data_IF_937930527611
#
_entry.id   IF_937930527611
#
_cell.length_a   1.000
_cell.length_b   1.000
_cell.length_c   1.000
_cell.angle_alpha   90.00
_cell.angle_beta   90.00
_cell.angle_gamma   90.00
#
_symmetry.space_group_name_H-M   'P 1'
#
loop_
_entity.id
_entity.type
_entity.pdbx_description
1 polymer ?
#
# COMPACT_ATOMS: atom_id res chain seq x y z
N UNK A 1 5.53 -25.79 58.29
CA UNK A 1 4.58 -26.19 57.07
C UNK A 1 3.17 -26.58 57.97
N UNK A 2 2.46 -26.03 57.71
CA UNK A 2 1.16 -25.39 57.78
C UNK A 2 0.29 -26.69 56.96
N UNK A 3 -0.06 -27.73 57.76
CA UNK A 3 -0.97 -29.14 56.97
C UNK A 3 -2.53 -28.95 57.12
N UNK A 4 -3.12 -28.17 56.55
CA UNK A 4 -4.41 -28.13 56.12
C UNK A 4 -5.38 -29.28 55.34
N UNK A 5 -5.84 -30.11 56.08
CA UNK A 5 -6.52 -31.18 56.04
C UNK A 5 -5.71 -32.37 55.24
N UNK A 6 -4.63 -32.94 56.21
CA UNK A 6 -3.78 -33.62 55.68
C UNK A 6 -2.87 -33.43 54.68
N UNK A 7 -2.75 -32.35 53.99
CA UNK A 7 -1.99 -31.83 53.16
C UNK A 7 -1.07 -30.24 53.32
N UNK A 8 0.04 -30.50 53.00
CA UNK A 8 1.32 -29.40 52.94
C UNK A 8 0.26 -28.17 52.25
N UNK A 9 0.35 -26.81 52.97
CA UNK A 9 0.21 -25.83 52.39
C UNK A 9 1.12 -25.59 51.42
N UNK A 10 2.15 -25.84 51.46
CA UNK A 10 2.97 -24.98 50.14
C UNK A 10 2.71 -26.39 49.08
N UNK A 11 2.41 -27.63 49.20
CA UNK A 11 2.28 -28.72 47.90
C UNK A 11 1.38 -28.06 47.46
N UNK A 12 -0.13 -27.66 48.16
CA UNK A 12 -1.42 -27.14 47.37
C UNK A 12 -0.77 -26.04 46.92
N UNK A 13 -0.37 -25.15 46.89
CA UNK A 13 0.19 -23.57 46.12
C UNK A 13 1.46 -24.21 45.06
N UNK A 14 1.79 -24.84 45.15
CA UNK A 14 2.74 -25.38 44.43
C UNK A 14 1.92 -25.49 42.77
N UNK A 15 1.22 -26.75 43.60
CA UNK A 15 0.20 -27.58 42.51
C UNK A 15 -0.70 -26.56 41.95
N UNK A 16 -1.51 -25.62 42.67
CA UNK A 16 -2.09 -24.51 42.22
C UNK A 16 -1.30 -23.43 41.20
N UNK A 17 0.11 -23.03 41.67
CA UNK A 17 0.42 -22.57 40.51
C UNK A 17 1.06 -23.35 39.06
N UNK A 18 1.04 -24.72 39.27
CA UNK A 18 2.03 -25.56 38.11
C UNK A 18 0.49 -26.06 37.30
N UNK A 19 -1.20 -25.35 37.57
CA UNK A 19 -2.33 -25.89 36.80
C UNK A 19 -2.20 -23.99 36.37
N UNK A 20 -2.14 -23.12 37.23
CA UNK A 20 -1.99 -21.92 36.18
C UNK A 20 -1.48 -22.01 35.56
N UNK A 21 0.24 -22.18 35.01
CA UNK A 21 0.99 -21.79 34.71
C UNK A 21 0.86 -23.09 33.35
N UNK A 22 0.31 -24.46 33.57
CA UNK A 22 -0.38 -24.89 32.58
C UNK A 22 -1.39 -24.35 31.75
N UNK A 23 -2.47 -24.04 32.20
CA UNK A 23 -3.56 -23.23 31.52
C UNK A 23 -3.25 -21.89 30.59
N UNK A 24 -1.60 -21.11 31.32
CA UNK A 24 -1.40 -20.00 30.58
C UNK A 24 -0.58 -20.63 29.61
N UNK A 25 0.23 -21.38 29.51
CA UNK A 25 0.69 -22.22 28.46
C UNK A 25 -0.41 -22.47 27.07
N UNK A 26 -1.02 -23.39 27.70
CA UNK A 26 -2.66 -23.96 26.67
C UNK A 26 -3.01 -22.65 25.71
N UNK A 27 -3.33 -21.78 26.70
CA UNK A 27 -4.10 -20.35 25.94
C UNK A 27 -3.14 -19.76 25.32
N UNK A 28 -2.12 -19.90 25.60
CA UNK A 28 -0.23 -19.19 24.53
C UNK A 28 -0.39 -19.89 23.53
N UNK A 29 -0.61 -21.15 23.41
CA UNK A 29 -0.23 -21.94 22.44
C UNK A 29 -1.39 -22.28 21.51
N UNK A 30 -2.26 -21.70 21.77
CA UNK A 30 -3.94 -22.15 21.31
C UNK A 30 -3.88 -20.34 20.71
N UNK A 31 -3.42 -19.53 20.95
CA UNK A 31 -3.42 -17.91 20.29
C UNK A 31 -2.47 -18.06 19.64
N UNK A 32 -1.14 -18.52 19.86
CA UNK A 32 -0.17 -18.50 18.79
C UNK A 32 -0.43 -19.29 17.10
N UNK A 33 -0.98 -20.38 17.50
CA UNK A 33 -1.40 -21.34 16.40
C UNK A 33 -2.34 -20.36 15.66
N UNK A 34 -3.32 -19.88 16.10
CA UNK A 34 -4.85 -18.96 15.95
C UNK A 34 -3.80 -17.98 14.74
N UNK A 35 -3.11 -17.37 15.63
CA UNK A 35 -2.74 -16.17 15.04
C UNK A 35 -1.85 -16.63 13.54
N UNK A 36 -1.11 -18.08 13.96
CA UNK A 36 -0.15 -18.27 12.76
C UNK A 36 -1.30 -18.71 11.60
N UNK A 37 -2.18 -19.38 11.95
CA UNK A 37 -3.09 -19.55 10.70
C UNK A 37 -3.89 -18.26 10.09
N UNK A 38 -4.09 -17.39 10.55
CA UNK A 38 -4.61 -16.07 10.39
C UNK A 38 -3.67 -15.13 9.32
N UNK A 39 -2.51 -15.76 9.64
CA UNK A 39 -1.26 -14.59 9.20
C UNK A 39 -1.17 -15.72 7.73
N UNK A 40 -0.93 -16.64 6.97
CA UNK A 40 -1.34 -17.38 6.27
C UNK A 40 -2.08 -16.98 5.63
N UNK A 41 -4.04 -17.20 5.86
CA UNK A 41 -4.67 -17.03 5.52
C UNK A 41 -4.88 -15.45 4.50
N UNK A 42 -4.23 -14.91 5.28
CA UNK A 42 -3.86 -13.10 4.93
C UNK A 42 -3.39 -12.95 3.49
N UNK A 43 -2.54 -13.85 3.60
CA UNK A 43 -1.45 -13.64 1.93
C UNK A 43 -2.40 -14.24 0.88
N UNK A 44 -3.26 -14.83 1.13
CA UNK A 44 -3.69 -15.70 0.04
C UNK A 44 -4.49 -14.80 -0.67
N UNK A 45 -4.99 -14.02 -0.79
CA UNK A 45 -5.46 -13.01 -1.26
C UNK A 45 -4.37 -11.92 -2.45
N UNK A 46 -3.23 -12.30 -1.97
CA UNK A 46 -2.61 -12.08 -2.49
C UNK A 46 -1.55 -12.63 -3.94
N UNK A 47 -1.56 -14.33 -3.37
CA UNK A 47 -1.21 -14.87 -4.36
C UNK A 47 -1.94 -15.18 -5.19
N UNK A 48 -3.70 -15.03 -5.13
CA UNK A 48 -4.56 -15.81 -6.15
C UNK A 48 -4.66 -14.51 -6.90
N UNK A 49 -4.55 -13.11 -6.73
CA UNK A 49 -4.44 -11.87 -7.22
C UNK A 49 -4.18 -11.99 -8.85
N UNK A 50 -3.15 -12.34 -9.22
CA UNK A 50 -2.63 -12.50 -10.67
C UNK A 50 -3.40 -13.74 -11.01
N UNK A 51 -3.39 -15.04 -10.42
CA UNK A 51 -4.42 -16.07 -11.22
C UNK A 51 -5.63 -16.14 -11.41
N UNK A 52 -6.42 -15.11 -10.85
CA UNK A 52 -7.73 -14.81 -10.72
C UNK A 52 -7.87 -13.79 -11.94
N UNK A 53 -6.76 -12.48 -11.95
CA UNK A 53 -6.79 -11.54 -13.05
C UNK A 53 -6.93 -12.45 -14.31
N UNK A 54 -5.81 -13.29 -14.52
CA UNK A 54 -5.30 -14.06 -16.02
C UNK A 54 -6.74 -14.82 -16.07
N UNK A 55 -7.40 -15.24 -15.45
CA UNK A 55 -8.63 -16.38 -15.37
C UNK A 55 -9.63 -15.60 -15.91
N UNK A 56 -9.93 -14.45 -15.14
CA UNK A 56 -10.95 -13.20 -15.86
C UNK A 56 -10.50 -12.80 -17.16
N UNK A 57 -9.52 -12.41 -17.41
CA UNK A 57 -9.31 -11.78 -18.63
C UNK A 57 -9.47 -12.70 -19.94
N UNK A 58 -8.81 -14.36 -19.65
CA UNK A 58 -8.78 -14.91 -20.95
C UNK A 58 -10.65 -15.34 -20.80
N UNK A 59 -11.38 -15.18 -19.65
CA UNK A 59 -12.79 -16.22 -20.12
C UNK A 59 -14.11 -15.01 -20.42
N UNK A 60 -13.89 -13.18 -19.85
CA UNK A 60 -14.20 -12.35 -20.34
C UNK A 60 -13.38 -11.25 -20.47
N UNK A 61 -13.74 -11.13 -22.47
CA UNK A 61 -12.60 -10.13 -22.71
C UNK A 61 -12.97 -8.99 -22.77
N UNK A 62 -14.09 -8.48 -22.13
CA UNK A 62 -14.45 -6.97 -21.60
C UNK A 62 -13.92 -6.63 -20.27
N UNK A 63 -13.18 -7.60 -19.36
CA UNK A 63 -12.25 -7.14 -18.39
C UNK A 63 -11.30 -6.94 -18.74
N UNK A 64 -10.82 -7.33 -20.16
CA UNK A 64 -9.25 -6.84 -20.05
C UNK A 64 -9.20 -5.32 -20.36
N UNK A 65 -10.05 -4.61 -20.39
CA UNK A 65 -10.00 -3.09 -20.77
C UNK A 65 -9.93 -2.61 -19.65
N UNK A 66 -10.76 -3.14 -18.37
CA UNK A 66 -10.73 -2.85 -16.90
C UNK A 66 -9.52 -3.32 -15.99
N UNK A 67 -8.94 -4.63 -16.81
CA UNK A 67 -7.54 -4.38 -15.88
C UNK A 67 -6.40 -3.96 -15.82
N UNK A 68 -6.09 -3.98 -17.55
CA UNK A 68 -5.55 -2.99 -18.63
C UNK A 68 -5.71 -1.59 -17.91
N UNK A 69 -6.29 -1.20 -17.56
CA UNK A 69 -7.01 0.06 -17.69
C UNK A 69 -6.33 0.74 -16.06
N UNK A 70 -6.41 1.99 -15.61
CA UNK A 70 -5.80 2.80 -14.42
C UNK A 70 -6.51 2.73 -13.42
N UNK A 71 -8.22 2.11 -13.85
CA UNK A 71 -8.91 1.41 -12.53
C UNK A 71 -8.60 0.25 -12.12
N UNK A 72 -8.32 -0.70 -12.87
CA UNK A 72 -8.11 -1.91 -12.34
C UNK A 72 -6.83 -2.05 -11.72
N UNK A 73 -5.47 -0.93 -11.94
CA UNK A 73 -4.47 -1.24 -11.47
C UNK A 73 -4.29 -0.10 -10.16
N UNK A 74 -5.50 0.71 -9.75
CA UNK A 74 -5.73 1.12 -8.76
C UNK A 74 -6.41 0.32 -7.73
N UNK A 75 -6.95 -0.83 -7.89
CA UNK A 75 -8.08 -1.41 -7.71
C UNK A 75 -6.71 -2.94 -7.08
N UNK A 76 -6.18 -2.98 -7.84
CA UNK A 76 -5.01 -4.35 -7.64
C UNK A 76 -3.96 -3.96 -6.51
N UNK A 77 -3.41 -2.17 -6.41
CA UNK A 77 -2.62 -1.79 -5.60
C UNK A 77 -3.59 -1.99 -4.12
N UNK A 78 -4.55 -1.27 -4.20
CA UNK A 78 -5.47 -1.11 -2.87
C UNK A 78 -5.54 -2.49 -2.30
N UNK A 79 -5.65 -3.71 -3.07
CA UNK A 79 -6.06 -5.01 -2.61
C UNK A 79 -4.85 -5.20 -1.76
N UNK A 80 -3.51 -5.13 -3.01
CA UNK A 80 -2.35 -5.63 -1.99
C UNK A 80 -1.52 -4.36 -0.82
N UNK A 81 -2.30 -3.25 -1.07
CA UNK A 81 -1.95 -2.60 0.60
C UNK A 81 -2.89 -2.95 1.69
N UNK A 82 -3.82 -2.77 1.14
CA UNK A 82 -5.02 -3.48 2.28
C UNK A 82 -4.42 -5.19 3.15
N UNK A 83 -3.93 -6.23 2.14
CA UNK A 83 -3.53 -7.27 2.57
C UNK A 83 -2.11 -6.94 3.36
N UNK A 84 -1.17 -6.03 2.54
CA UNK A 84 0.08 -6.20 3.41
C UNK A 84 -0.37 -5.43 5.17
N UNK A 85 -1.45 -4.33 4.88
CA UNK A 85 -1.91 -4.07 6.39
C UNK A 85 -1.89 -4.70 7.21
N UNK A 86 -2.92 -5.58 6.74
CA UNK A 86 -3.68 -6.84 7.62
C UNK A 86 -2.87 -7.52 7.90
N UNK A 87 -1.70 -8.20 7.24
CA UNK A 87 -0.42 -9.02 7.38
C UNK A 87 0.18 -9.05 8.53
N UNK A 88 0.63 -7.07 8.39
CA UNK A 88 1.40 -6.46 9.64
C UNK A 88 1.01 -6.48 10.55
N UNK A 89 -0.50 -6.30 10.66
CA UNK A 89 -1.70 -5.83 12.06
C UNK A 89 -1.35 -7.65 13.10
N UNK A 90 -1.76 -8.68 12.06
CA UNK A 90 -1.77 -9.92 12.66
C UNK A 90 -0.61 -10.29 13.11
N UNK A 91 0.64 -9.95 12.40
CA UNK A 91 2.09 -10.42 12.89
C UNK A 91 2.24 -9.81 13.67
N UNK A 92 1.85 -8.20 14.22
CA UNK A 92 2.42 -7.52 15.37
C UNK A 92 1.18 -7.96 16.32
N UNK A 93 0.19 -8.28 16.36
CA UNK A 93 -0.59 -9.11 17.31
C UNK A 93 -0.22 -10.57 17.82
N UNK A 94 0.51 -11.18 17.15
CA UNK A 94 1.12 -12.63 17.55
C UNK A 94 2.60 -12.15 18.47
N UNK A 95 3.24 -11.33 17.96
CA UNK A 95 4.23 -10.63 18.87
C UNK A 95 4.51 -10.32 20.11
N UNK A 96 2.75 -9.28 20.01
CA UNK A 96 2.37 -9.00 21.28
C UNK A 96 1.47 -9.77 22.70
N UNK A 97 1.21 -10.93 22.08
CA UNK A 97 0.30 -11.48 22.28
C UNK A 97 1.40 -12.90 22.93
N UNK A 98 2.47 -12.99 22.53
CA UNK A 98 4.08 -13.59 22.95
C UNK A 98 4.33 -12.62 24.28
N UNK A 99 4.02 -12.86 25.17
CA UNK A 99 3.86 -12.07 26.66
C UNK A 99 6.04 -11.99 26.22
N UNK A 100 6.45 -10.64 26.46
CA UNK A 100 7.62 -10.61 26.88
C UNK A 100 8.77 -10.97 27.27
N UNK A 101 9.02 -12.32 26.98
CA UNK A 101 10.25 -13.42 27.83
C UNK A 101 11.38 -12.77 27.13
N UNK A 102 11.40 -12.56 25.85
CA UNK A 102 12.89 -11.82 25.27
C UNK A 102 12.66 -10.30 25.72
N UNK A 103 13.80 -10.27 26.96
CA UNK A 103 14.45 -9.02 27.49
C UNK A 103 15.20 -8.61 25.97
N UNK A 104 13.96 -8.10 25.44
CA UNK A 104 15.15 -7.48 24.10
C UNK A 104 15.95 -5.92 24.95
N UNK A 105 16.74 -6.56 25.48
CA UNK A 105 18.08 -5.36 25.93
C UNK A 105 18.47 -4.64 24.51
N UNK A 106 17.42 -3.95 24.11
CA UNK A 106 17.35 -2.87 23.25
C UNK A 106 17.39 -1.20 24.07
N UNK A 107 18.66 -1.12 24.94
CA UNK A 107 18.95 -0.27 25.70
C UNK A 107 18.64 1.11 25.22
N UNK A 108 19.09 1.34 23.45
CA UNK A 108 18.93 2.57 22.61
C UNK A 108 18.19 1.71 21.49
N UNK A 109 16.90 2.27 21.24
CA UNK A 109 15.53 1.85 19.72
C UNK A 109 16.10 2.53 19.20
N UNK A 110 15.90 3.21 17.74
CA UNK A 110 16.45 3.95 16.83
C UNK A 110 16.02 4.83 16.72
N UNK A 111 14.30 4.97 17.42
CA UNK A 111 13.61 6.30 17.77
C UNK A 111 14.17 7.09 18.57
N UNK A 112 15.56 6.43 20.04
CA UNK A 112 16.23 6.74 20.47
C UNK A 112 17.23 7.69 19.69
N UNK A 113 17.89 7.12 18.94
CA UNK A 113 19.22 8.06 17.88
C UNK A 113 18.40 8.93 17.14
N UNK A 114 17.59 8.69 16.97
CA UNK A 114 16.78 9.88 15.78
C UNK A 114 16.47 11.08 16.91
N UNK A 115 15.67 10.80 18.01
CA UNK A 115 15.35 11.97 18.51
C UNK A 115 16.34 12.71 19.05
N UNK A 116 17.93 11.67 19.68
CA UNK A 116 18.57 13.02 19.58
C UNK A 116 19.80 13.67 19.11
N UNK A 117 19.10 14.02 17.86
CA UNK A 117 19.55 14.86 16.38
C UNK A 117 18.48 16.21 17.24
N UNK A 118 19.56 16.97 17.03
CA UNK A 118 19.16 18.37 17.48
C UNK A 118 17.59 18.76 17.08
N UNK A 119 18.08 18.80 15.35
CA UNK A 119 16.67 19.44 14.88
C UNK A 119 15.72 18.35 14.49
N UNK A 120 15.91 17.25 14.99
CA UNK A 120 14.88 16.73 14.98
C UNK A 120 13.73 16.52 16.10
N UNK A 121 14.54 16.63 17.21
CA UNK A 121 14.04 16.66 18.34
C UNK A 121 13.35 17.97 18.81
N UNK A 122 13.78 19.46 18.50
CA UNK A 122 13.21 20.68 17.88
C UNK A 122 11.75 20.43 17.52
N UNK A 123 12.02 19.88 16.17
CA UNK A 123 11.03 19.42 15.48
C UNK A 123 9.59 18.32 15.69
N UNK A 124 10.20 17.09 16.33
CA UNK A 124 9.24 16.25 17.58
C UNK A 124 8.66 17.18 18.54
N UNK A 125 9.22 17.85 19.25
CA UNK A 125 8.59 18.48 20.00
C UNK A 125 7.61 19.50 20.22
N UNK A 126 8.01 20.22 18.88
CA UNK A 126 6.70 20.90 18.91
C UNK A 126 5.06 19.88 18.81
N UNK A 127 5.18 18.83 18.32
CA UNK A 127 4.05 17.88 17.99
C UNK A 127 3.64 17.53 19.60
N UNK A 128 4.38 17.16 20.55
CA UNK A 128 3.96 16.31 21.50
C UNK A 128 3.37 17.26 22.44
N UNK A 129 2.36 16.80 23.06
CA UNK A 129 1.68 17.74 24.07
C UNK A 129 2.08 18.18 25.01
N UNK A 130 1.97 19.01 25.52
CA UNK A 130 2.71 19.96 27.06
C UNK A 130 2.24 19.19 28.45
N UNK A 131 2.91 19.16 29.06
CA UNK A 131 3.25 18.65 30.07
C UNK A 131 1.96 18.99 30.90
N UNK A 132 1.19 18.81 31.61
CA UNK A 132 -0.11 18.49 32.20
C UNK A 132 -1.69 18.56 31.56
N UNK A 133 -0.90 18.31 30.06
CA UNK A 133 -2.63 18.45 29.28
C UNK A 133 -3.39 16.98 29.35
N UNK A 134 -4.52 17.15 29.42
CA UNK A 134 -5.22 15.75 29.30
C UNK A 134 -4.66 14.50 27.92
N UNK A 135 -4.31 15.36 26.57
CA UNK A 135 -4.00 14.73 25.88
C UNK A 135 -2.61 13.63 26.00
N UNK A 136 -1.66 15.13 27.06
CA UNK A 136 -0.78 13.96 27.58
C UNK A 136 -0.76 12.86 28.51
N UNK A 137 -1.37 12.70 29.51
CA UNK A 137 -2.40 11.61 30.56
C UNK A 137 -2.79 10.73 29.76
N UNK A 138 -3.77 11.14 28.44
CA UNK A 138 -4.62 9.47 28.16
C UNK A 138 -3.41 9.06 27.26
N UNK A 139 -2.42 9.77 26.75
CA UNK A 139 -0.95 9.28 25.94
C UNK A 139 -0.56 8.00 27.15
N UNK A 140 -0.14 8.84 27.97
CA UNK A 140 0.66 8.01 29.24
C UNK A 140 -0.13 6.68 29.98
N UNK A 141 -1.31 7.19 30.41
CA UNK A 141 -2.90 6.33 30.33
C UNK A 141 -2.44 4.88 29.96
N UNK A 142 -2.35 4.92 28.44
CA UNK A 142 -2.42 4.30 27.42
C UNK A 142 -1.01 3.46 27.06
N UNK A 143 -0.20 3.80 27.15
CA UNK A 143 1.13 3.68 27.17
C UNK A 143 1.44 2.41 28.51
N UNK A 144 0.97 2.87 29.72
CA UNK A 144 0.99 1.94 30.89
C UNK A 144 -0.13 0.73 30.75
N UNK A 145 -1.40 0.99 30.63
CA UNK A 145 -2.55 0.19 30.17
C UNK A 145 -1.78 -0.70 29.00
N UNK A 146 -0.67 -0.88 28.10
CA UNK A 146 -0.37 -1.66 27.22
C UNK A 146 0.78 -2.17 27.71
N UNK A 147 1.25 -1.93 28.89
CA UNK A 147 2.65 -2.46 29.25
C UNK A 147 3.96 -1.96 28.23
N UNK A 148 3.50 -0.89 27.52
CA UNK A 148 4.80 -0.90 26.62
C UNK A 148 5.88 0.30 27.17
N UNK A 149 7.11 -0.23 27.09
CA UNK A 149 8.08 0.30 27.44
C UNK A 149 8.92 1.47 27.22
N UNK A 150 7.99 1.92 25.67
CA UNK A 150 8.17 3.17 24.88
C UNK A 150 7.73 4.65 25.64
N UNK A 151 8.57 5.46 25.34
CA UNK A 151 8.58 7.12 25.85
C UNK A 151 7.90 7.73 24.57
N UNK A 152 7.10 8.74 25.18
CA UNK A 152 5.90 9.10 24.52
C UNK A 152 7.31 9.47 23.35
N UNK A 153 8.26 10.29 23.83
CA UNK A 153 8.87 11.23 22.65
C UNK A 153 9.16 10.23 21.77
N UNK A 154 9.50 8.74 21.62
CA UNK A 154 9.53 7.76 20.64
C UNK A 154 8.33 7.13 19.86
N UNK A 155 7.19 7.50 20.68
CA UNK A 155 5.92 7.17 19.92
C UNK A 155 5.86 8.29 19.02
N UNK A 156 6.33 9.74 19.05
CA UNK A 156 5.99 10.91 18.22
C UNK A 156 7.08 10.41 17.30
N UNK A 157 7.77 10.12 17.40
CA UNK A 157 9.27 9.82 16.30
C UNK A 157 8.54 9.10 15.57
N UNK A 158 8.13 7.66 16.20
CA UNK A 158 7.08 6.90 14.87
C UNK A 158 6.32 7.63 14.27
N UNK A 159 5.28 8.32 14.74
CA UNK A 159 4.49 8.83 14.08
C UNK A 159 4.66 9.88 13.10
N UNK A 160 5.46 10.81 12.83
CA UNK A 160 6.09 11.54 12.30
C UNK A 160 6.92 10.28 10.91
N UNK A 161 7.89 9.92 11.26
CA UNK A 161 8.38 8.71 9.99
C UNK A 161 7.51 8.33 9.37
N UNK A 162 6.49 7.66 10.30
CA UNK A 162 5.76 6.98 9.61
C UNK A 162 4.23 7.43 8.58
N UNK A 163 4.25 9.00 8.98
CA UNK A 163 3.68 10.04 8.17
C UNK A 163 4.72 10.44 7.05
N UNK A 164 5.43 10.96 6.76
CA UNK A 164 6.85 11.08 6.01
C UNK A 164 7.21 9.88 4.80
N UNK A 165 6.91 8.76 5.29
CA UNK A 165 7.31 7.62 4.78
C UNK A 165 6.09 7.17 3.71
N UNK A 166 4.90 7.32 4.32
CA UNK A 166 3.23 7.33 4.12
C UNK A 166 3.41 7.92 2.73
N UNK A 167 3.25 9.47 3.01
CA UNK A 167 3.25 10.63 2.12
C UNK A 167 4.64 10.12 1.01
N UNK A 168 5.63 9.92 1.25
CA UNK A 168 6.68 9.70 0.13
C UNK A 168 6.54 8.39 -0.62
N UNK A 169 5.81 7.48 -0.39
CA UNK A 169 5.42 6.01 -0.95
C UNK A 169 3.90 6.31 -1.77
N UNK A 170 3.09 7.00 -1.18
CA UNK A 170 2.09 7.81 -1.93
C UNK A 170 2.54 8.46 -3.34
N UNK A 171 3.30 9.24 -3.14
CA UNK A 171 3.68 10.15 -4.10
C UNK A 171 4.19 9.48 -5.29
N UNK A 172 5.19 8.45 -4.67
CA UNK A 172 5.67 7.56 -5.69
C UNK A 172 4.96 6.71 -6.13
N UNK A 173 3.46 6.16 -5.41
CA UNK A 173 2.80 5.13 -6.07
C UNK A 173 2.47 6.10 -7.04
N UNK A 174 1.83 7.52 -7.17
CA UNK A 174 0.75 7.88 -8.04
C UNK A 174 1.66 8.27 -9.57
N UNK A 175 3.27 8.83 -9.48
CA UNK A 175 3.77 8.83 -10.37
C UNK A 175 3.92 7.35 -10.99
N UNK A 176 4.27 6.12 -10.48
CA UNK A 176 4.06 4.75 -10.90
C UNK A 176 2.84 4.86 -11.77
N UNK A 177 1.59 5.00 -11.18
CA UNK A 177 0.59 4.82 -12.20
C UNK A 177 0.57 5.55 -13.14
N UNK A 178 0.57 7.18 -13.25
CA UNK A 178 0.99 7.75 -14.65
C UNK A 178 1.87 6.97 -15.29
N UNK A 179 2.98 6.45 -15.17
CA UNK A 179 4.19 5.76 -16.09
C UNK A 179 3.54 4.54 -16.65
N UNK A 180 2.84 3.63 -15.82
CA UNK A 180 2.22 2.87 -16.23
C UNK A 180 0.66 2.93 -17.21
N UNK A 181 -0.13 3.92 -17.04
CA UNK A 181 -0.84 4.32 -17.67
C UNK A 181 0.11 4.74 -19.13
N UNK A 182 1.20 5.72 -19.43
CA UNK A 182 1.92 6.22 -20.35
C UNK A 182 2.12 4.75 -20.93
N UNK A 183 2.81 3.58 -20.53
CA UNK A 183 3.05 2.86 -20.96
C UNK A 183 2.25 1.72 -21.69
N UNK A 184 0.89 1.76 -21.25
CA UNK A 184 -0.02 1.27 -21.62
C UNK A 184 -0.50 1.59 -23.32
N UNK A 185 -0.44 3.07 -23.30
CA UNK A 185 -1.05 3.71 -24.60
C UNK A 185 -0.34 3.51 -25.70
N UNK A 186 1.38 3.64 -25.03
CA UNK A 186 1.72 3.23 -26.15
C UNK A 186 1.99 2.06 -26.54
N UNK A 187 2.05 0.68 -25.75
CA UNK A 187 1.71 -1.10 -26.16
C UNK A 187 0.40 -1.02 -26.61
N UNK A 188 -1.05 -0.31 -26.50
CA UNK A 188 -1.99 -0.78 -27.34
C UNK A 188 -2.30 -0.69 -28.60
N UNK A 189 -2.55 -2.15 -29.11
CA UNK A 189 -2.42 -2.13 -30.03
C UNK A 189 -3.69 -1.09 -30.89
N UNK A 190 -3.41 -0.42 -31.75
CA UNK A 190 -4.31 0.49 -33.20
C UNK A 190 -5.11 -0.40 -33.36
N UNK A 191 -6.75 -0.36 -33.68
CA UNK A 191 -7.41 -0.73 -34.23
C UNK A 191 -7.82 0.19 -34.87
N UNK A 192 -8.68 0.02 -35.96
CA UNK A 192 -10.08 0.56 -36.86
C UNK A 192 -11.93 0.86 -35.91
N UNK A 193 -11.60 -0.33 -35.48
CA UNK A 193 -12.81 -0.71 -34.37
C UNK A 193 -12.63 -1.67 -33.19
N UNK A 194 -13.46 -1.14 -32.82
CA UNK A 194 -13.72 -1.61 -31.19
C UNK A 194 -13.72 -3.14 -30.90
N UNK A 195 -12.78 -3.73 -30.86
CA UNK A 195 -13.11 -5.15 -30.96
C UNK A 195 -13.15 -5.53 -29.59
N UNK A 196 -14.24 -6.56 -29.73
CA UNK A 196 -14.95 -7.68 -28.57
C UNK A 196 -14.41 -8.77 -28.98
N UNK A 197 -13.20 -9.01 -28.20
CA UNK A 197 -12.20 -10.57 -28.15
C UNK A 197 -10.90 -9.70 -28.74
N UNK A 198 -10.49 -11.11 -28.46
CA UNK A 198 -8.62 -11.01 -29.17
C UNK A 198 -8.27 -10.99 -30.25
N UNK A 199 -7.25 -10.39 -30.50
CA UNK A 199 -6.96 -10.53 -32.21
C UNK A 199 -6.31 -11.54 -32.59
N UNK A 200 -6.59 -11.98 -33.35
CA UNK A 200 -6.27 -13.15 -34.40
C UNK A 200 -4.30 -12.71 -34.39
N UNK A 201 -3.39 -13.36 -33.77
CA UNK A 201 -2.21 -13.64 -34.10
C UNK A 201 -1.01 -12.70 -35.52
N UNK A 202 -2.16 -12.75 -36.55
CA UNK A 202 -1.93 -12.31 -37.94
C UNK A 202 -1.83 -10.59 -37.57
N UNK A 203 -3.70 -10.31 -37.09
CA UNK A 203 -4.02 -8.98 -37.09
C UNK A 203 -3.08 -8.46 -35.55
N UNK A 204 -2.90 -8.45 -34.36
CA UNK A 204 -2.10 -8.17 -33.17
C UNK A 204 -0.85 -7.64 -34.42
N UNK A 205 0.07 -8.47 -35.06
CA UNK A 205 1.25 -7.74 -35.32
C UNK A 205 1.37 -6.17 -36.52
N UNK A 206 -0.10 -6.49 -37.31
CA UNK A 206 0.14 -5.34 -38.37
C UNK A 206 -0.72 -4.22 -37.15
N UNK A 207 -1.28 -4.46 -36.24
CA UNK A 207 -1.73 -3.34 -35.64
C UNK A 207 -0.79 -3.04 -34.59
N UNK A 208 0.11 -3.66 -34.29
CA UNK A 208 1.13 -3.32 -33.60
C UNK A 208 2.24 -2.40 -34.28
N UNK A 209 2.16 -2.95 -35.50
CA UNK A 209 3.15 -1.87 -36.34
C UNK A 209 2.86 -0.92 -36.42
N UNK A 210 1.45 -0.52 -36.97
CA UNK A 210 1.07 1.09 -36.91
C UNK A 210 0.64 1.47 -35.84
N UNK A 211 1.11 0.57 -34.25
CA UNK A 211 1.28 1.63 -33.24
C UNK A 211 2.67 1.91 -33.23
N UNK A 212 3.78 1.34 -33.13
CA UNK A 212 5.05 1.76 -33.65
C UNK A 212 5.06 3.26 -33.95
N UNK A 213 4.21 2.87 -35.47
CA UNK A 213 4.36 4.27 -36.40
C UNK A 213 3.73 5.38 -35.38
N UNK A 214 2.35 5.30 -35.30
CA UNK A 214 1.70 6.39 -34.13
C UNK A 214 2.62 6.40 -33.11
N UNK A 215 3.25 5.94 -32.30
CA UNK A 215 4.52 6.03 -31.50
C UNK A 215 5.57 7.01 -31.35
N UNK A 216 6.18 7.13 -33.31
CA UNK A 216 7.07 7.68 -33.41
C UNK A 216 6.50 9.29 -33.93
N UNK A 217 5.48 9.56 -34.13
CA UNK A 217 4.97 10.81 -34.18
C UNK A 217 4.27 11.53 -32.36
N UNK A 218 3.73 10.53 -32.06
CA UNK A 218 3.37 10.84 -30.77
C UNK A 218 4.93 11.45 -29.93
N UNK A 219 5.45 10.68 -30.23
CA UNK A 219 7.18 11.21 -29.16
C UNK A 219 7.35 12.79 -30.14
N UNK A 220 7.26 12.52 -31.35
CA UNK A 220 7.86 14.32 -32.06
C UNK A 220 6.74 15.30 -31.04
N UNK A 221 6.05 14.83 -30.69
CA UNK A 221 4.38 16.49 -30.27
C UNK A 221 4.53 16.27 -28.63
N UNK A 222 4.83 15.17 -28.36
CA UNK A 222 5.26 14.68 -26.35
C UNK A 222 5.67 16.13 -26.02
N UNK A 223 4.97 16.93 -25.08
CA UNK A 223 4.83 17.90 -23.91
C UNK A 223 4.96 18.81 -24.74
N UNK A 224 4.40 19.15 -25.93
CA UNK A 224 4.17 20.27 -26.71
C UNK A 224 2.53 20.47 -26.48
N UNK A 225 1.83 21.35 -25.58
CA UNK A 225 0.35 21.75 -25.44
C UNK A 225 -0.05 22.38 -26.34
N UNK A 226 0.40 22.79 -27.24
CA UNK A 226 -0.38 23.49 -28.07
C UNK A 226 -0.58 22.69 -29.77
N UNK A 227 -0.11 21.72 -29.40
CA UNK A 227 -0.33 20.82 -30.72
C UNK A 227 -1.87 20.64 -31.26
N UNK A 228 -2.20 21.00 -32.42
CA UNK A 228 -3.24 20.27 -32.89
C UNK A 228 -3.44 19.56 -33.70
N UNK A 229 -4.94 18.83 -34.38
CA UNK A 229 -4.72 17.59 -35.27
C UNK A 229 -4.08 18.01 -36.56
N UNK A 230 -4.10 18.94 -36.82
CA UNK A 230 -3.76 19.55 -38.40
C UNK A 230 -2.29 19.55 -38.43
N UNK A 231 -1.67 20.04 -37.28
CA UNK A 231 -0.20 19.64 -36.96
C UNK A 231 0.48 18.39 -37.16
N UNK A 232 -0.32 17.60 -36.58
CA UNK A 232 0.13 16.19 -36.54
C UNK A 232 -0.43 15.92 -38.00
N UNK A 233 -1.19 15.95 -38.39
CA UNK A 233 -1.86 15.72 -39.89
C UNK A 233 -0.44 16.59 -41.26
N UNK A 234 0.21 17.21 -40.68
CA UNK A 234 1.09 18.14 -41.93
C UNK A 234 2.39 17.17 -41.43
N UNK A 235 2.74 17.08 -39.92
CA UNK A 235 3.75 16.01 -40.17
C UNK A 235 3.80 14.50 -40.92
N UNK A 236 2.42 13.89 -40.88
CA UNK A 236 2.04 12.80 -41.16
C UNK A 236 2.44 13.17 -42.69
N UNK A 237 1.71 13.88 -43.56
CA UNK A 237 1.91 14.37 -44.60
C UNK A 237 3.00 14.22 -45.63
N UNK A 238 4.32 15.15 -44.77
CA UNK A 238 5.87 14.65 -44.64
C UNK A 238 6.69 13.67 -44.75
N UNK A 239 6.06 12.91 -44.39
CA UNK A 239 6.77 11.66 -43.82
C UNK A 239 6.74 10.76 -44.88
N UNK A 240 7.80 9.61 -45.30
CA UNK A 240 7.58 8.79 -46.00
C UNK A 240 6.54 7.73 -45.77
N UNK A 241 6.25 7.55 -44.93
CA UNK A 241 5.66 6.10 -43.91
C UNK A 241 3.52 6.52 -44.82
N UNK A 242 3.53 7.87 -44.80
CA UNK A 242 2.41 8.00 -45.28
C UNK A 242 2.00 9.10 -46.94
N UNK A 243 2.87 8.56 -47.49
CA UNK A 243 3.14 8.99 -48.82
C UNK A 243 2.05 8.38 -49.85
N UNK A 244 1.43 7.54 -49.50
CA UNK A 244 0.53 6.74 -50.54
C UNK A 244 -0.36 6.13 -50.14
N UNK A 245 -0.40 7.32 -48.88
CA UNK A 245 -1.98 6.71 -48.16
C UNK A 245 -3.00 7.97 -48.53
N UNK A 246 -4.00 7.07 -48.63
CA UNK A 246 -5.05 8.02 -49.04
C UNK A 246 -5.64 8.98 -47.62
N UNK A 247 -6.24 10.80 -48.01
CA UNK A 247 -6.37 11.62 -47.14
C UNK A 247 -7.21 10.89 -46.64
N UNK A 248 -8.39 10.08 -45.90
CA UNK A 248 -9.53 9.91 -45.00
C UNK A 248 -8.38 9.24 -44.24
N UNK A 249 -7.55 8.02 -44.50
CA UNK A 249 -6.69 7.54 -43.68
C UNK A 249 -5.45 7.88 -42.89
N UNK A 250 -5.16 9.39 -43.30
CA UNK A 250 -4.43 10.13 -43.06
C UNK A 250 -4.91 10.87 -41.34
N UNK A 251 -6.33 11.70 -41.43
CA UNK A 251 -7.07 12.12 -40.88
C UNK A 251 -7.21 11.49 -39.61
N UNK A 252 -7.86 10.46 -40.43
CA UNK A 252 -7.93 9.18 -39.31
C UNK A 252 -6.95 8.71 -38.02
N UNK A 253 -6.19 8.59 -38.52
CA UNK A 253 -4.84 8.19 -37.75
C UNK A 253 -4.26 9.26 -37.18
N UNK A 254 -3.90 10.45 -37.60
CA UNK A 254 -3.86 12.14 -36.97
C UNK A 254 -4.98 12.42 -35.90
N UNK A 255 -6.09 12.14 -36.10
CA UNK A 255 -7.30 12.26 -35.24
C UNK A 255 -7.03 10.91 -33.64
N UNK A 256 -6.43 10.04 -34.17
CA UNK A 256 -6.16 8.42 -33.48
C UNK A 256 -4.84 9.44 -32.61
N UNK A 257 -3.92 9.95 -33.20
CA UNK A 257 -2.47 10.27 -32.38
C UNK A 257 -2.90 11.41 -31.97
N UNK A 258 -3.71 12.16 -32.10
CA UNK A 258 -3.98 13.43 -30.97
C UNK A 258 -4.84 13.25 -30.20
N UNK A 259 -5.58 12.08 -29.67
CA UNK A 259 -6.23 11.70 -29.06
C UNK A 259 -5.49 10.79 -27.54
N UNK A 260 -4.32 9.88 -28.63
CA UNK A 260 -3.56 9.30 -27.57
C UNK A 260 -2.46 10.39 -27.02
N UNK A 261 -2.30 11.61 -27.65
CA UNK A 261 -1.22 12.63 -27.19
C UNK A 261 -1.66 13.48 -26.25
N UNK A 262 -3.30 13.88 -26.32
CA UNK A 262 -4.13 14.42 -25.18
C UNK A 262 -3.68 13.65 -24.19
N UNK A 263 -4.02 12.64 -24.07
CA UNK A 263 -4.01 11.45 -23.01
C UNK A 263 -2.48 11.81 -22.02
N UNK A 264 -1.49 11.38 -23.03
CA UNK A 264 -0.45 11.36 -22.95
C UNK A 264 0.17 12.42 -21.50
N UNK A 265 -0.27 13.89 -22.45
CA UNK A 265 0.04 15.20 -22.10
C UNK A 265 -0.28 15.33 -20.91
N UNK A 266 -1.56 14.69 -20.56
CA UNK A 266 -2.46 14.83 -19.27
C UNK A 266 -1.97 14.14 -17.43
N UNK A 267 -0.95 13.23 -18.47
CA UNK A 267 -0.36 12.49 -17.47
C UNK A 267 0.52 12.87 -16.57
N UNK A 268 0.66 13.59 -15.74
CA UNK A 268 1.42 14.03 -14.65
C UNK A 268 0.59 14.91 -13.50
N UNK A 269 1.26 14.03 -12.44
CA UNK A 269 1.11 14.54 -11.20
C UNK A 269 0.45 15.84 -10.97
N UNK A 270 -1.02 15.62 -10.09
CA UNK A 270 -1.93 16.58 -10.11
C UNK A 270 -2.10 16.88 -8.96
N UNK A 271 -2.49 18.39 -8.48
CA UNK A 271 -2.42 19.19 -7.74
C UNK A 271 -3.07 18.51 -6.14
N UNK A 272 -4.42 17.84 -6.59
CA UNK A 272 -5.39 16.94 -6.12
C UNK A 272 -5.09 15.41 -5.25
N UNK A 273 -4.25 14.97 -6.12
CA UNK A 273 -3.06 13.96 -5.77
C UNK A 273 -2.16 14.05 -4.54
N UNK A 274 -1.61 15.19 -4.79
CA UNK A 274 -0.73 15.75 -3.64
C UNK A 274 -1.28 15.92 -2.14
N UNK A 275 -2.75 16.59 -2.61
CA UNK A 275 -3.96 16.39 -1.46
C UNK A 275 -4.21 15.14 -0.84
N UNK A 276 -4.34 14.35 -1.64
CA UNK A 276 -4.62 12.78 -1.33
C UNK A 276 -3.56 12.31 -0.59
N UNK A 277 -2.04 12.69 -1.31
CA UNK A 277 -1.02 11.61 -0.62
C UNK A 277 -0.94 12.28 1.27
N UNK A 278 -1.23 13.83 1.58
CA UNK A 278 -1.43 14.27 2.29
C UNK A 278 -2.39 13.50 3.47
N UNK A 279 -3.82 13.36 2.74
CA UNK A 279 -4.80 12.48 3.59
C UNK A 279 -4.06 11.24 4.16
N UNK A 280 -3.17 10.87 3.20
CA UNK A 280 -2.67 9.44 3.44
C UNK A 280 -1.38 9.48 4.68
N UNK A 281 -0.69 10.60 4.36
CA UNK A 281 0.20 10.81 5.73
C UNK A 281 -0.59 11.04 6.73
N UNK A 282 -1.73 12.10 6.95
CA UNK A 282 -2.55 11.96 8.47
C UNK A 282 -2.75 10.45 9.02
N UNK A 283 -3.35 9.57 8.11
CA UNK A 283 -3.71 8.71 8.61
C UNK A 283 -2.20 7.54 8.80
N UNK A 284 -1.59 7.82 8.59
CA UNK A 284 0.10 7.48 8.72
C UNK A 284 0.56 7.84 10.59
N UNK A 285 0.26 9.33 10.16
CA UNK A 285 0.61 10.03 11.50
C UNK A 285 -0.07 9.41 12.48
N UNK A 286 -1.88 8.93 12.43
CA UNK A 286 -2.62 8.53 13.30
C UNK A 286 -2.19 7.00 13.52
N UNK A 287 -1.80 6.21 13.06
CA UNK A 287 -1.55 4.71 12.76
C UNK A 287 -0.99 4.13 13.96
N UNK A 288 0.22 4.63 15.08
CA UNK A 288 0.76 4.33 15.98
C UNK A 288 0.40 4.44 17.33
N UNK A 289 -0.68 5.24 17.33
CA UNK A 289 -1.58 5.65 18.13
C UNK A 289 -2.71 4.76 18.18
N UNK A 290 -3.48 4.33 16.86
CA UNK A 290 -4.23 3.27 16.87
C UNK A 290 -3.84 1.78 17.11
N UNK A 291 -2.62 1.88 17.26
CA UNK A 291 -2.14 0.57 17.28
C UNK A 291 -1.64 0.10 18.64
N UNK A 292 -1.50 1.48 19.54
CA UNK A 292 -1.58 1.74 20.80
C UNK A 292 -2.63 1.22 21.42
N UNK A 293 -3.74 1.60 20.84
CA UNK A 293 -5.09 1.27 21.29
C UNK A 293 -5.19 -0.01 21.67
N UNK A 294 -5.14 -0.67 20.09
CA UNK A 294 -5.53 -2.02 19.91
C UNK A 294 -4.42 -2.90 20.81
N UNK A 295 -3.74 -2.55 21.62
CA UNK A 295 -2.71 -2.90 22.21
C UNK A 295 -3.27 -2.68 23.65
N UNK A 296 -3.97 -1.98 24.16
CA UNK A 296 -4.61 -1.65 24.98
C UNK A 296 -5.95 -2.92 25.49
N UNK A 297 -6.38 -3.18 24.14
CA UNK A 297 -7.66 -3.19 24.17
C UNK A 297 -7.35 -5.25 24.25
N UNK A 298 -6.09 -5.46 23.23
CA UNK A 298 -6.37 -6.72 24.06
C UNK A 298 -5.41 -7.45 24.67
N UNK A 299 -4.78 -6.28 25.45
CA UNK A 299 -4.05 -6.69 26.96
C UNK A 299 -5.49 -6.99 27.61
N UNK A 300 -6.48 -6.54 28.24
CA UNK A 300 -7.85 -6.17 28.32
C UNK A 300 -7.95 -7.59 28.71
N UNK A 301 -8.41 -8.37 26.73
CA UNK A 301 -9.20 -9.43 26.77
C UNK A 301 -8.09 -10.37 27.45
N UNK A 302 -7.05 -10.49 27.68
CA UNK A 302 -6.29 -11.45 27.76
C UNK A 302 -6.44 -11.48 29.27
N UNK A 303 -6.49 -10.64 29.95
CA UNK A 303 -6.85 -10.67 31.83
C UNK A 303 -8.26 -10.96 32.29
N UNK A 304 -9.00 -10.78 31.40
CA UNK A 304 -10.48 -11.21 31.59
C UNK A 304 -10.39 -13.17 30.91
#
# INVERSE_FOLDING_TARGET
>A
DRKVDGVSLYLKNLDNITQEMQLEILKRDKLNYTFQSLSIISIVPMIMLEPLKSWAMSNFSFTQSFYKGKLGMIIQIIVLLVTFVCYILIRKLKDNGAVNTKLENNQNPWQAKLYNIKPVKKFVDLFIPKDGTADRRKIKKALKDAASKQKIEWLYVNRIVLAIAVFILSIVMFMMLHKVQIDYIYNEPTTDYNLIGELDERDYKKAMEVTELHNHFLDIFRGKLDTTQDDIEKEMRKSKYYRDSDDTTIESNAKKIYEKLKVVNSEYLKWFEILLAMVFAIIGYAAPILMLKFQVIIRKMSME
#
